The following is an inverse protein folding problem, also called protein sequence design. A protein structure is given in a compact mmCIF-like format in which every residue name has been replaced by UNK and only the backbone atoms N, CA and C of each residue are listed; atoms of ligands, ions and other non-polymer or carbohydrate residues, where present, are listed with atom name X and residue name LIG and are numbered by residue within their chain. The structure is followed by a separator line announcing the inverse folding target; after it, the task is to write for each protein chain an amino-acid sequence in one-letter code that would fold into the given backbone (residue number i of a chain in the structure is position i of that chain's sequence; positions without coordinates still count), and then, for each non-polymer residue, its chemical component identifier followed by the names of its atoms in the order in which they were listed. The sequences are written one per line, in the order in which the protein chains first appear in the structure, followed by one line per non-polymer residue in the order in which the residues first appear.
data_IF_719688906555
#
_entry.id   IF_719688906555
#
_cell.length_a   1.000
_cell.length_b   1.000
_cell.length_c   1.000
_cell.angle_alpha   90.00
_cell.angle_beta   90.00
_cell.angle_gamma   90.00
#
_symmetry.space_group_name_H-M   'P 1'
#
loop_
_entity.id
_entity.type
_entity.pdbx_description
1 polymer ?
#
# COMPACT_ATOMS: atom_id res chain seq x y z
N UNK A 1 0.59 10.55 -11.53
CA UNK A 1 1.03 9.68 -11.84
C UNK A 1 0.28 9.03 -10.42
N UNK A 2 0.13 7.76 -10.35
CA UNK A 2 -0.64 6.60 -9.17
C UNK A 2 0.78 5.99 -8.50
N UNK A 3 0.66 5.32 -7.00
CA UNK A 3 1.31 5.36 -6.64
C UNK A 3 0.65 3.67 -6.14
N UNK A 4 1.28 3.07 -5.50
CA UNK A 4 1.21 1.54 -4.93
C UNK A 4 2.03 1.55 -3.52
N UNK A 5 1.23 0.91 -2.53
CA UNK A 5 2.47 0.42 -0.92
C UNK A 5 2.97 -0.96 -1.24
N UNK A 6 3.94 -0.73 -1.02
CA UNK A 6 4.64 -2.16 -0.98
C UNK A 6 5.55 -2.14 0.27
N UNK A 7 6.51 -3.60 0.41
CA UNK A 7 7.01 -3.99 1.43
C UNK A 7 8.41 -3.93 1.06
N UNK A 8 9.37 -3.84 1.93
CA UNK A 8 10.49 -4.20 1.11
C UNK A 8 11.13 -6.17 1.87
N UNK A 9 11.35 -6.65 0.48
CA UNK A 9 11.54 -7.93 1.46
C UNK A 9 12.54 -8.11 1.31
N UNK A 10 13.84 -8.19 0.33
CA UNK A 10 15.04 -8.12 0.38
C UNK A 10 15.95 -7.53 -0.95
N UNK A 11 17.09 -7.32 -0.89
CA UNK A 11 18.08 -7.42 -1.94
C UNK A 11 18.62 -8.04 -2.02
N UNK A 12 18.93 -8.58 -3.39
CA UNK A 12 19.58 -9.69 -4.52
C UNK A 12 20.17 -8.90 -5.57
N UNK A 13 20.85 -9.54 -6.40
CA UNK A 13 21.34 -10.11 -7.45
C UNK A 13 20.89 -10.70 -8.55
N UNK A 14 20.76 -9.64 -10.26
CA UNK A 14 20.53 -10.60 -11.04
C UNK A 14 21.05 -10.74 -12.09
N UNK A 15 22.20 -11.51 -12.28
CA UNK A 15 22.91 -12.00 -13.85
C UNK A 15 22.30 -11.31 -15.30
N UNK A 16 22.93 -10.52 -15.81
CA UNK A 16 21.86 -10.57 -16.93
C UNK A 16 22.70 -11.01 -18.48
N UNK A 17 22.29 -11.37 -19.24
CA UNK A 17 22.93 -12.23 -20.36
C UNK A 17 24.43 -11.84 -20.56
N UNK A 18 24.11 -10.44 -20.92
CA UNK A 18 25.42 -9.61 -21.05
C UNK A 18 26.90 -10.50 -19.70
N UNK A 19 26.40 -10.79 -18.77
CA UNK A 19 27.33 -10.94 -17.96
C UNK A 19 27.42 -10.13 -16.58
N UNK A 20 26.83 -9.11 -16.87
CA UNK A 20 26.56 -7.95 -16.11
C UNK A 20 26.03 -8.68 -14.14
N UNK A 21 26.21 -8.03 -13.69
CA UNK A 21 25.90 -8.40 -12.47
C UNK A 21 25.05 -7.10 -12.09
N UNK A 22 23.82 -7.08 -11.65
CA UNK A 22 22.81 -5.98 -11.27
C UNK A 22 22.09 -5.96 -9.75
N UNK A 23 22.16 -5.25 -9.73
CA UNK A 23 21.77 -5.30 -7.79
C UNK A 23 20.39 -4.53 -7.77
N UNK A 24 19.54 -5.60 -7.39
CA UNK A 24 18.09 -5.53 -7.22
C UNK A 24 17.50 -5.39 -5.93
N UNK A 25 16.27 -4.75 -5.56
CA UNK A 25 15.00 -4.50 -4.34
C UNK A 25 14.21 -5.69 -4.97
N UNK A 26 14.08 -6.46 -3.99
CA UNK A 26 12.65 -7.19 -3.89
C UNK A 26 11.45 -6.50 -2.87
N UNK A 27 10.47 -6.27 -3.78
CA UNK A 27 9.30 -5.53 -3.02
C UNK A 27 8.48 -6.33 -3.18
N UNK A 28 7.42 -6.88 -2.08
CA UNK A 28 5.90 -7.27 -1.87
C UNK A 28 5.23 -5.95 -2.43
N UNK A 29 4.50 -5.89 -3.48
CA UNK A 29 3.77 -5.12 -4.14
C UNK A 29 2.02 -5.82 -3.91
N UNK A 30 1.25 -4.67 -2.84
CA UNK A 30 -0.35 -5.18 -2.88
C UNK A 30 -0.34 -6.70 -1.83
N UNK A 31 -1.73 -6.81 -1.90
CA UNK A 31 -2.58 -5.69 -1.94
C UNK A 31 -3.07 -4.72 -1.32
N UNK A 32 -3.26 -3.52 -2.16
CA UNK A 32 -3.36 -1.96 -1.85
C UNK A 32 -4.89 -2.09 -1.86
N UNK A 33 -5.66 -1.71 -1.28
CA UNK A 33 -7.07 -1.48 -1.37
C UNK A 33 -7.85 -0.10 -1.24
N UNK A 34 -8.21 0.22 -1.73
CA UNK A 34 -8.73 2.07 -1.26
C UNK A 34 -9.52 1.76 -0.33
N UNK A 35 -9.11 3.11 0.73
CA UNK A 35 -9.84 3.08 1.93
C UNK A 35 -10.81 4.11 1.78
N UNK A 36 -9.93 5.51 1.33
CA UNK A 36 -10.96 6.98 0.97
C UNK A 36 -10.63 7.31 -0.44
N UNK A 37 -11.53 8.32 -1.30
CA UNK A 37 -11.66 8.96 -2.41
C UNK A 37 -11.88 10.43 -1.68
N UNK A 38 -10.94 11.65 -1.36
CA UNK A 38 -10.84 12.65 -1.29
C UNK A 38 -11.53 13.47 -2.41
N UNK A 39 -11.85 14.28 -1.77
CA UNK A 39 -12.15 15.68 -2.99
C UNK A 39 -12.45 16.30 -2.81
N UNK A 40 -12.33 17.86 -3.37
CA UNK A 40 -12.17 19.17 -3.80
C UNK A 40 -13.35 19.66 -2.36
N UNK A 41 -14.13 19.07 -2.90
CA UNK A 41 -15.38 19.63 -1.80
C UNK A 41 -15.30 19.33 -0.54
N UNK A 42 -15.08 18.01 0.01
CA UNK A 42 -14.94 17.49 1.06
C UNK A 42 -13.64 17.59 2.16
N UNK A 43 -12.46 17.76 1.35
CA UNK A 43 -11.14 17.33 1.83
C UNK A 43 -10.61 18.87 1.23
N UNK A 44 -10.73 19.48 0.87
CA UNK A 44 -9.79 20.59 -0.28
C UNK A 44 -8.84 20.10 -1.28
N UNK A 45 -8.85 18.90 -1.54
CA UNK A 45 -7.80 18.38 -2.47
C UNK A 45 -8.32 17.15 -2.60
N UNK A 46 -7.49 17.02 -4.19
CA UNK A 46 -8.12 15.22 -4.60
C UNK A 46 -6.68 14.33 -4.35
N UNK A 47 -7.70 12.85 -3.57
CA UNK A 47 -6.19 12.46 -3.36
C UNK A 47 -6.90 10.47 -3.29
N UNK A 48 -6.52 10.14 -3.25
CA UNK A 48 -6.29 8.50 -2.87
C UNK A 48 -5.99 7.59 -1.13
N UNK A 49 -6.83 7.58 -0.56
CA UNK A 49 -5.64 6.56 0.77
C UNK A 49 -5.84 5.38 0.47
N UNK A 50 -4.94 4.73 0.44
CA UNK A 50 -4.84 3.06 0.31
C UNK A 50 -4.59 2.63 1.79
N UNK A 51 -5.18 1.48 1.58
CA UNK A 51 -4.52 0.24 2.74
C UNK A 51 -4.14 -0.69 2.16
N UNK A 52 -2.74 -1.57 3.12
CA UNK A 52 -1.58 -2.12 2.68
C UNK A 52 -1.42 -3.58 3.70
N UNK A 53 -1.79 -4.93 3.57
CA UNK A 53 -1.94 -5.68 4.73
C UNK A 53 -2.67 -5.71 5.59
N UNK A 54 -3.28 -6.72 6.05
CA UNK A 54 -3.99 -7.08 7.16
C UNK A 54 -3.90 -6.78 8.46
N UNK A 55 -5.16 -6.40 9.17
CA UNK A 55 -4.83 -5.97 10.38
C UNK A 55 -5.85 -6.65 11.39
N UNK A 56 -5.24 -7.06 11.97
CA UNK A 56 -6.34 -8.11 13.34
C UNK A 56 -7.20 -7.08 13.85
N UNK A 57 -8.18 -7.27 14.00
CA UNK A 57 -9.60 -6.39 14.69
C UNK A 57 -9.07 -5.97 15.98
N UNK A 58 -8.59 -6.90 16.83
CA UNK A 58 -8.11 -6.78 18.64
C UNK A 58 -7.16 -5.41 18.65
N UNK A 59 -6.59 -5.47 17.53
CA UNK A 59 -4.86 -3.95 17.11
C UNK A 59 -5.87 -2.97 16.78
N UNK A 60 -6.83 -2.68 16.32
CA UNK A 60 -7.79 -1.38 15.76
C UNK A 60 -8.13 -0.81 16.87
N UNK A 61 -8.25 0.43 17.08
CA UNK A 61 -9.14 1.39 17.83
C UNK A 61 -9.91 1.88 17.71
N UNK A 62 -11.14 2.01 18.57
CA UNK A 62 -12.80 2.21 18.42
C UNK A 62 -13.23 3.14 16.76
N UNK A 63 -12.63 4.22 16.79
CA UNK A 63 -12.73 5.40 15.62
C UNK A 63 -12.34 4.45 14.30
N UNK A 64 -11.05 3.66 14.15
CA UNK A 64 -10.21 2.77 12.72
C UNK A 64 -11.33 2.22 12.54
N UNK A 65 -11.74 1.30 13.50
CA UNK A 65 -12.82 0.18 13.29
C UNK A 65 -14.07 0.36 12.84
N UNK A 66 -14.39 1.47 13.17
CA UNK A 66 -15.68 2.08 12.68
C UNK A 66 -15.65 2.30 11.23
N UNK A 67 -14.34 3.03 11.14
CA UNK A 67 -13.86 3.69 9.21
C UNK A 67 -13.85 2.92 8.77
N UNK A 68 -13.11 1.68 8.90
CA UNK A 68 -13.52 0.59 8.07
C UNK A 68 -15.07 -0.03 7.48
N UNK A 69 -15.35 -0.64 8.51
CA UNK A 69 -16.84 -1.10 8.58
C UNK A 69 -17.65 -0.25 8.19
N UNK A 70 -17.52 1.31 7.93
CA UNK A 70 -18.28 1.79 7.09
C UNK A 70 -18.14 1.78 5.65
N UNK A 71 -16.70 1.17 5.18
CA UNK A 71 -16.04 1.24 3.76
C UNK A 71 -16.20 -0.49 3.13
N UNK A 72 -16.97 -1.24 4.20
CA UNK A 72 -16.55 -2.49 4.52
C UNK A 72 -15.81 -3.18 3.69
N UNK A 73 -14.78 -2.76 4.71
CA UNK A 73 -13.45 -3.27 4.79
C UNK A 73 -12.72 -3.56 6.57
#
# INVERSE_FOLDING_TARGET
MKGIIGKKIAMTQIFSEDGKIVPVTMLEAGPCVVTQIKTVEREGYNALQLGFEEAKERNLNRPRRGHFESKSL
#
